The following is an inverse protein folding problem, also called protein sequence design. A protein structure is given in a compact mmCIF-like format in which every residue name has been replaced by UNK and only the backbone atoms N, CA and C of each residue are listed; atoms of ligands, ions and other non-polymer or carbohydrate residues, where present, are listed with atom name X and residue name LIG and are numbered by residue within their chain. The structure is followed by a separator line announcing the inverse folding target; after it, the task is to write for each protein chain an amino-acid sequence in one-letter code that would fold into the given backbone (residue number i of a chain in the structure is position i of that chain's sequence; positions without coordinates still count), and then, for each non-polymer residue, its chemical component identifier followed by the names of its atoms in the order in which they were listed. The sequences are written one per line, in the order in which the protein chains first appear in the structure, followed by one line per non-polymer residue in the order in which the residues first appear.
data_IF_243347783511
#
_entry.id   IF_243347783511
#
_cell.length_a   1.000
_cell.length_b   1.000
_cell.length_c   1.000
_cell.angle_alpha   90.00
_cell.angle_beta   90.00
_cell.angle_gamma   90.00
#
_symmetry.space_group_name_H-M   'P 1'
#
loop_
_entity.id
_entity.type
_entity.pdbx_description
1 polymer ?
#
# COMPACT_ATOMS: atom_id res chain seq x y z
N UNK A 1 -6.43 12.57 -51.72
CA UNK A 1 -7.29 11.96 -50.81
C UNK A 1 -6.26 11.86 -49.62
N UNK A 2 -6.17 12.87 -48.51
CA UNK A 2 -5.22 12.26 -47.52
C UNK A 2 -6.11 12.14 -46.46
N UNK A 3 -6.00 10.79 -46.08
CA UNK A 3 -7.07 10.58 -44.68
C UNK A 3 -6.40 11.20 -43.46
N UNK A 4 -7.81 11.73 -42.63
CA UNK A 4 -7.31 12.93 -41.77
C UNK A 4 -6.87 11.79 -40.34
N UNK A 5 -5.29 12.01 -40.18
CA UNK A 5 -4.65 11.52 -38.98
C UNK A 5 -5.51 11.51 -37.63
N UNK A 6 -6.67 12.36 -37.48
CA UNK A 6 -7.57 12.12 -36.30
C UNK A 6 -8.45 11.14 -36.03
N UNK A 7 -8.57 9.92 -36.71
CA UNK A 7 -9.66 8.86 -36.90
C UNK A 7 -8.75 7.93 -36.17
N UNK A 8 -7.54 7.41 -36.83
CA UNK A 8 -6.50 6.35 -36.12
C UNK A 8 -6.18 6.62 -34.44
N UNK A 9 -6.20 8.12 -34.29
CA UNK A 9 -5.90 8.32 -32.60
C UNK A 9 -7.06 8.04 -32.04
N UNK A 10 -8.31 8.57 -32.41
CA UNK A 10 -9.32 8.63 -31.38
C UNK A 10 -10.10 7.00 -31.55
N UNK A 11 -9.77 5.93 -32.48
CA UNK A 11 -10.35 4.88 -32.43
C UNK A 11 -9.23 4.13 -30.55
N UNK A 12 -7.73 4.18 -31.05
CA UNK A 12 -7.19 3.66 -30.05
C UNK A 12 -7.12 3.97 -28.95
N UNK A 13 -7.35 5.10 -28.47
CA UNK A 13 -8.47 5.77 -26.83
C UNK A 13 -9.29 5.05 -26.52
N UNK A 14 -10.08 4.88 -27.45
CA UNK A 14 -11.59 4.26 -26.58
C UNK A 14 -11.51 2.71 -26.25
N UNK A 15 -10.29 2.36 -27.53
CA UNK A 15 -10.31 0.91 -27.33
C UNK A 15 -9.75 0.64 -25.52
N UNK A 16 -9.37 1.51 -25.59
CA UNK A 16 -7.87 1.09 -23.93
C UNK A 16 -8.91 1.48 -22.81
N UNK A 17 -9.90 1.94 -22.89
CA UNK A 17 -11.15 2.45 -21.67
C UNK A 17 -11.59 1.04 -21.32
N UNK A 18 -12.31 0.28 -22.66
CA UNK A 18 -12.86 -0.98 -22.02
C UNK A 18 -12.21 -1.76 -21.58
N UNK A 19 -11.37 -2.21 -21.50
CA UNK A 19 -10.55 -3.31 -21.18
C UNK A 19 -10.29 -3.62 -19.14
N UNK A 20 -10.19 -2.25 -19.23
CA UNK A 20 -9.69 -2.36 -17.89
C UNK A 20 -10.82 -2.70 -16.43
N UNK A 21 -12.14 -2.52 -16.58
CA UNK A 21 -13.52 -3.06 -15.88
C UNK A 21 -13.68 -4.66 -15.27
N UNK A 22 -12.81 -5.10 -15.90
CA UNK A 22 -12.60 -6.99 -16.03
C UNK A 22 -12.46 -7.36 -14.17
N UNK A 23 -11.74 -6.57 -13.71
CA UNK A 23 -10.95 -7.24 -12.87
C UNK A 23 -11.11 -6.93 -11.37
N UNK A 24 -12.47 -6.45 -11.48
CA UNK A 24 -12.71 -6.34 -9.87
C UNK A 24 -13.79 -7.00 -9.71
N UNK A 25 -13.66 -8.47 -10.32
CA UNK A 25 -15.03 -9.71 -9.72
C UNK A 25 -14.45 -10.48 -8.89
N UNK A 26 -13.27 -9.97 -7.73
CA UNK A 26 -12.75 -11.24 -7.08
C UNK A 26 -12.39 -10.62 -5.53
N UNK A 27 -13.44 -9.48 -4.59
CA UNK A 27 -13.93 -9.45 -3.71
C UNK A 27 -14.71 -9.79 -2.92
N UNK A 28 -14.11 -11.44 -2.91
CA UNK A 28 -15.38 -12.53 -1.95
C UNK A 28 -15.51 -11.94 -0.58
N UNK A 29 -16.15 -11.16 -0.22
CA UNK A 29 -17.09 -11.15 0.73
C UNK A 29 -17.49 -12.40 1.36
N UNK A 30 -16.92 -12.96 1.73
CA UNK A 30 -17.01 -13.89 2.47
C UNK A 30 -17.52 -13.48 3.99
N UNK A 31 -18.96 -13.09 4.20
CA UNK A 31 -19.21 -12.30 5.80
C UNK A 31 -20.38 -14.49 6.49
N UNK A 32 -19.28 -14.58 7.31
CA UNK A 32 -19.91 -15.26 8.81
C UNK A 32 -19.27 -14.63 9.92
N UNK A 33 -20.12 -14.13 11.05
CA UNK A 33 -19.18 -14.10 11.81
C UNK A 33 -18.66 -14.85 12.90
N UNK A 34 -17.42 -14.50 13.50
CA UNK A 34 -16.57 -15.13 14.37
C UNK A 34 -16.03 -13.61 15.45
N UNK A 35 -16.38 -13.23 16.29
CA UNK A 35 -15.23 -12.22 16.91
C UNK A 35 -14.37 -13.60 17.11
N UNK A 36 -12.78 -14.06 16.87
CA UNK A 36 -12.22 -14.50 17.86
C UNK A 36 -11.88 -13.87 18.92
N UNK A 37 -12.02 -13.92 20.18
CA UNK A 37 -11.49 -13.90 21.32
C UNK A 37 -9.89 -13.73 21.46
N UNK A 38 -9.82 -12.41 21.84
CA UNK A 38 -8.23 -11.42 21.65
C UNK A 38 -7.50 -12.94 22.32
N UNK A 39 -6.91 -13.91 22.06
CA UNK A 39 -5.75 -14.63 22.72
C UNK A 39 -4.88 -13.55 22.71
N UNK A 40 -4.09 -13.08 23.84
CA UNK A 40 -2.67 -12.50 23.23
C UNK A 40 -1.81 -13.53 22.43
N UNK A 41 -1.92 -12.85 21.20
CA UNK A 41 -0.80 -13.75 20.02
C UNK A 41 -0.04 -12.94 20.46
N UNK A 42 1.43 -13.66 20.68
CA UNK A 42 2.86 -12.81 20.93
C UNK A 42 3.04 -12.28 19.55
N UNK A 43 3.12 -10.92 19.80
CA UNK A 43 2.97 -10.17 19.01
C UNK A 43 4.16 -10.49 17.65
N UNK A 44 3.74 -10.51 16.15
CA UNK A 44 5.02 -11.15 15.51
C UNK A 44 6.38 -10.40 15.77
N UNK A 45 7.32 -10.90 15.50
CA UNK A 45 8.10 -10.38 15.35
C UNK A 45 8.82 -9.24 14.11
N UNK A 46 9.44 -7.91 15.13
CA UNK A 46 9.23 -7.16 14.24
C UNK A 46 10.02 -6.73 12.26
N UNK A 47 9.33 -6.70 11.63
CA UNK A 47 9.49 -7.07 9.89
C UNK A 47 9.73 -5.67 9.93
N UNK A 48 10.79 -5.41 8.74
CA UNK A 48 10.69 -4.27 7.96
C UNK A 48 10.09 -3.74 7.29
N UNK A 49 9.08 -4.60 6.78
CA UNK A 49 8.09 -4.29 6.08
C UNK A 49 6.61 -3.43 7.10
N UNK A 50 6.52 -4.27 8.12
CA UNK A 50 5.59 -4.23 9.15
C UNK A 50 5.93 -2.71 9.98
N UNK A 51 7.42 -2.18 10.17
CA UNK A 51 7.95 -0.93 10.77
C UNK A 51 7.95 -0.19 9.80
N UNK A 52 7.72 -0.18 8.20
CA UNK A 52 7.19 0.83 7.65
C UNK A 52 6.13 1.26 7.24
N UNK A 53 5.17 0.40 7.23
CA UNK A 53 3.82 0.77 7.21
C UNK A 53 3.34 1.41 8.75
N UNK A 54 3.88 0.87 9.79
CA UNK A 54 3.36 1.50 11.07
C UNK A 54 4.18 3.17 11.11
N UNK A 55 5.60 3.40 10.63
CA UNK A 55 6.24 4.71 10.49
C UNK A 55 5.87 5.26 9.17
N UNK A 56 5.22 4.97 8.45
CA UNK A 56 4.52 5.83 7.27
C UNK A 56 3.07 6.34 8.12
N UNK A 57 2.20 5.64 8.60
CA UNK A 57 1.09 6.35 9.27
C UNK A 57 0.92 6.95 10.36
N UNK A 58 2.08 7.00 11.05
CA UNK A 58 2.55 8.22 12.33
C UNK A 58 2.96 9.31 11.84
N UNK A 59 3.59 9.30 10.61
CA UNK A 59 4.27 10.19 9.85
C UNK A 59 3.21 11.24 9.35
N UNK A 60 2.29 10.16 8.68
CA UNK A 60 0.89 11.04 7.79
C UNK A 60 0.15 11.97 9.13
N UNK A 61 0.19 11.11 10.11
CA UNK A 61 -0.80 12.35 11.89
C UNK A 61 -0.17 13.17 11.95
N UNK A 62 1.50 13.42 11.93
CA UNK A 62 2.16 14.55 12.22
C UNK A 62 3.08 15.22 11.80
N UNK A 63 3.36 14.86 10.20
CA UNK A 63 3.91 15.57 9.61
C UNK A 63 3.62 15.46 8.03
N UNK A 64 2.26 15.43 7.89
CA UNK A 64 1.80 15.34 6.97
C UNK A 64 1.63 16.74 5.77
N UNK A 65 1.92 17.96 6.82
CA UNK A 65 2.25 18.93 5.72
C UNK A 65 4.01 19.24 5.12
N UNK A 66 4.84 18.33 5.97
CA UNK A 66 5.59 18.38 5.36
C UNK A 66 6.39 17.43 3.90
N UNK A 67 7.05 17.96 3.26
CA UNK A 67 7.45 17.76 1.22
C UNK A 67 7.52 16.29 1.61
N UNK A 68 7.41 15.07 0.40
CA UNK A 68 7.42 13.98 0.33
C UNK A 68 8.91 13.54 0.81
N UNK A 69 10.23 13.87 0.48
CA UNK A 69 11.40 13.78 0.65
C UNK A 69 11.53 13.85 2.47
N UNK A 70 11.11 14.51 2.76
CA UNK A 70 11.34 14.95 4.69
C UNK A 70 10.68 13.89 4.95
N UNK A 71 9.29 13.58 4.52
CA UNK A 71 8.67 12.66 5.03
C UNK A 71 9.27 11.37 5.04
N UNK A 72 9.47 10.79 3.91
CA UNK A 72 10.69 9.97 3.34
C UNK A 72 12.06 9.96 4.85
N UNK A 73 12.76 11.28 5.19
CA UNK A 73 14.03 11.15 5.77
C UNK A 73 13.24 10.51 7.41
N UNK A 74 11.85 10.51 7.73
CA UNK A 74 11.26 10.72 8.90
C UNK A 74 11.22 9.06 9.31
N UNK A 75 10.16 8.55 8.11
CA UNK A 75 9.93 6.86 7.81
C UNK A 75 11.21 6.04 8.14
N UNK A 76 12.34 6.50 7.40
CA UNK A 76 13.44 5.83 7.72
C UNK A 76 14.02 6.04 8.72
N UNK A 77 14.61 7.02 9.59
CA UNK A 77 14.67 6.99 10.95
C UNK A 77 13.74 6.42 11.58
N UNK A 78 12.57 6.43 11.93
CA UNK A 78 11.57 5.21 12.32
C UNK A 78 12.14 4.15 12.26
N UNK A 79 12.09 3.45 11.30
CA UNK A 79 12.36 1.91 10.66
C UNK A 79 13.76 1.51 11.47
N UNK A 80 14.52 2.24 11.25
CA UNK A 80 16.17 1.96 11.71
C UNK A 80 15.94 1.84 13.41
N UNK A 81 15.33 2.81 13.69
CA UNK A 81 14.79 2.69 15.20
C UNK A 81 13.59 1.37 16.09
N UNK A 82 13.12 1.13 14.79
CA UNK A 82 12.08 -0.09 15.05
C UNK A 82 12.96 -1.14 15.05
N UNK A 83 13.75 -1.28 13.71
CA UNK A 83 14.61 -3.09 13.81
C UNK A 83 15.62 -2.94 15.17
N UNK A 84 16.35 -2.20 15.31
CA UNK A 84 17.34 -1.86 16.32
C UNK A 84 17.03 -2.51 17.23
N UNK A 85 15.27 -2.46 17.87
CA UNK A 85 14.77 -2.44 19.19
C UNK A 85 14.18 -4.35 18.69
N UNK A 86 14.01 -4.34 17.16
CA UNK A 86 13.43 -5.48 17.09
C UNK A 86 13.94 -6.62 17.68
N UNK A 87 13.49 -8.17 18.45
CA UNK A 87 13.96 -9.19 19.03
C UNK A 87 14.66 -9.91 17.54
N UNK A 88 15.75 -10.43 18.11
CA UNK A 88 15.98 -11.51 17.13
C UNK A 88 15.41 -12.75 16.24
N UNK A 89 15.61 -13.00 15.25
CA UNK A 89 14.47 -14.19 14.91
C UNK A 89 14.96 -15.14 15.58
N UNK A 90 14.35 -16.01 16.40
CA UNK A 90 14.83 -17.37 16.94
C UNK A 90 14.90 -18.52 16.10
N UNK A 91 15.47 -18.96 15.60
CA UNK A 91 16.49 -19.79 14.77
C UNK A 91 16.10 -20.99 14.98
#
# INVERSE_FOLDING_TARGET
MTPSRLFIRHGFTALALVLGTALLAGCETTAPGATPAATAQAEPPMTHARAAELCWMSTEKGAGSMNLDKRADVVDKCIDDKMKGAPAPKS
#
